data_IF_752371761216
#
_entry.id   IF_752371761216
#
_cell.length_a   1.000
_cell.length_b   1.000
_cell.length_c   1.000
_cell.angle_alpha   90.00
_cell.angle_beta   90.00
_cell.angle_gamma   90.00
#
_symmetry.space_group_name_H-M   'P 1'
#
loop_
_entity.id
_entity.type
_entity.pdbx_description
1 polymer ?
#
# COMPACT_ATOMS: atom_id res chain seq x y z
N UNK A 1 -13.06 -3.53 -5.95
CA UNK A 1 -13.06 -2.05 -6.41
C UNK A 1 -11.56 -1.59 -6.70
N UNK A 2 -10.64 -1.46 -5.89
CA UNK A 2 -9.60 -0.75 -6.34
C UNK A 2 -8.40 -1.60 -7.77
N UNK A 3 -8.80 -2.65 -7.66
CA UNK A 3 -8.18 -3.16 -9.00
C UNK A 3 -8.45 -2.80 -10.42
N UNK A 4 -10.40 -2.55 -10.20
CA UNK A 4 -10.69 -1.37 -11.52
C UNK A 4 -10.28 -0.67 -11.59
N UNK A 5 -10.17 0.26 -10.19
CA UNK A 5 -9.89 1.65 -10.69
C UNK A 5 -8.42 1.61 -11.17
N UNK A 6 -7.82 0.99 -10.38
CA UNK A 6 -5.60 0.89 -11.18
C UNK A 6 -5.99 0.89 -12.44
N UNK A 7 -6.42 -0.13 -13.00
CA UNK A 7 -6.87 -0.80 -14.49
C UNK A 7 -7.47 0.56 -15.16
N UNK A 8 -8.06 1.27 -14.83
CA UNK A 8 -9.05 2.01 -15.12
C UNK A 8 -7.82 3.57 -15.70
N UNK A 9 -7.53 3.72 -14.44
CA UNK A 9 -6.02 4.57 -14.71
C UNK A 9 -4.96 3.98 -14.99
N UNK A 10 -5.21 3.31 -15.87
CA UNK A 10 -3.57 2.55 -17.04
C UNK A 10 -2.38 1.96 -15.81
N UNK A 11 -2.71 1.68 -14.85
CA UNK A 11 -1.78 0.30 -14.66
C UNK A 11 -1.83 -1.08 -15.11
N UNK A 12 -1.03 -1.69 -15.06
CA UNK A 12 -0.80 -3.66 -15.90
C UNK A 12 -1.08 -4.52 -15.17
N UNK A 13 -2.15 -5.25 -15.57
CA UNK A 13 -2.94 -6.32 -14.79
C UNK A 13 -1.50 -7.08 -14.18
N UNK A 14 -0.73 -7.20 -14.99
CA UNK A 14 0.73 -8.26 -14.46
C UNK A 14 1.08 -7.52 -13.26
N UNK A 15 1.18 -6.10 -13.13
CA UNK A 15 1.51 -5.64 -11.98
C UNK A 15 1.19 -5.95 -10.78
N UNK A 16 -0.58 -5.52 -10.97
CA UNK A 16 -1.81 -5.76 -9.95
C UNK A 16 -1.51 -7.64 -9.66
N UNK A 17 -1.39 -8.14 -10.30
CA UNK A 17 -1.48 -9.62 -10.47
C UNK A 17 -0.33 -10.24 -9.32
N UNK A 18 1.16 -9.07 -9.45
CA UNK A 18 1.94 -9.60 -9.00
C UNK A 18 1.81 -8.94 -7.59
N UNK A 19 1.34 -7.78 -7.32
CA UNK A 19 1.60 -6.93 -6.07
C UNK A 19 1.58 -7.70 -4.66
N UNK A 20 0.87 -8.58 -4.62
CA UNK A 20 0.78 -9.59 -3.31
C UNK A 20 2.54 -10.18 -2.64
N UNK A 21 3.26 -10.49 -3.87
CA UNK A 21 4.71 -11.13 -4.22
C UNK A 21 5.58 -9.59 -4.34
N UNK A 22 5.37 -8.64 -4.34
CA UNK A 22 6.54 -7.40 -5.03
C UNK A 22 7.42 -7.34 -4.43
N UNK A 23 8.24 -7.67 -3.41
CA UNK A 23 9.86 -8.19 -3.02
C UNK A 23 10.18 -8.98 -4.27
N UNK A 24 9.74 -9.83 -4.43
CA UNK A 24 9.76 -11.05 -5.27
C UNK A 24 10.64 -10.53 -6.62
N UNK A 25 10.37 -9.64 -6.86
CA UNK A 25 9.92 -8.88 -8.78
C UNK A 25 11.07 -7.91 -9.01
N UNK A 26 11.05 -7.51 -10.13
CA UNK A 26 11.26 -6.88 -10.52
C UNK A 26 10.50 -5.23 -10.74
N UNK A 27 9.27 -5.65 -10.90
CA UNK A 27 8.41 -5.05 -11.49
C UNK A 27 8.24 -3.36 -11.04
N UNK A 28 8.31 -3.27 -9.67
CA UNK A 28 8.59 -2.34 -8.76
C UNK A 28 9.86 -1.72 -8.78
N UNK A 29 10.02 -0.01 -8.98
CA UNK A 29 10.67 0.49 -8.74
C UNK A 29 11.09 0.95 -7.49
N UNK A 30 12.27 0.88 -7.21
CA UNK A 30 12.94 1.91 -5.15
C UNK A 30 11.74 2.71 -4.74
N UNK A 31 11.33 3.70 -5.13
CA UNK A 31 10.33 4.62 -5.25
C UNK A 31 8.85 3.95 -3.94
N UNK A 32 9.16 2.57 -5.50
CA UNK A 32 7.32 2.02 -5.09
C UNK A 32 7.53 1.26 -4.07
N UNK A 33 8.67 0.25 -4.17
CA UNK A 33 8.98 -0.53 -3.15
C UNK A 33 9.06 0.17 -1.94
N UNK A 34 9.65 0.86 -1.40
CA UNK A 34 9.76 1.50 -0.49
C UNK A 34 8.41 2.16 0.18
N UNK A 35 8.11 2.71 -0.63
CA UNK A 35 6.26 3.07 -0.32
C UNK A 35 5.17 1.90 0.48
N UNK A 36 5.61 0.51 -0.79
CA UNK A 36 5.03 -0.70 -0.15
C UNK A 36 5.11 -1.24 1.01
N UNK A 37 6.40 -0.79 1.32
CA UNK A 37 7.26 -1.57 2.53
C UNK A 37 6.57 -0.41 3.64
N UNK A 38 6.30 0.87 3.66
CA UNK A 38 5.64 1.79 4.43
C UNK A 38 3.99 1.45 4.70
N UNK A 39 3.78 1.11 3.47
CA UNK A 39 2.24 0.99 3.61
C UNK A 39 2.02 -0.79 4.39
N UNK A 40 2.92 -1.68 4.34
CA UNK A 40 2.45 -3.10 5.24
C UNK A 40 3.04 -2.56 6.78
N UNK A 41 3.73 -1.54 7.14
CA UNK A 41 4.76 -1.49 8.13
C UNK A 41 3.18 -0.77 8.97
N UNK A 42 2.74 0.30 8.31
CA UNK A 42 1.19 0.73 9.13
C UNK A 42 0.23 0.06 9.07
N UNK A 43 -0.08 -0.55 7.87
CA UNK A 43 -1.15 -2.04 8.31
C UNK A 43 -1.03 -2.84 9.21
N UNK A 44 -0.04 -2.87 9.33
CA UNK A 44 0.42 -3.73 10.84
C UNK A 44 0.87 -3.28 11.96
N UNK A 45 0.70 -2.05 12.23
CA UNK A 45 0.57 -1.28 13.30
C UNK A 45 0.60 -1.71 14.58
N UNK A 46 -0.49 -3.05 14.86
CA UNK A 46 -0.82 -3.07 15.81
C UNK A 46 0.68 -4.34 16.06
N UNK A 47 0.99 -5.20 15.29
CA UNK A 47 1.51 -5.93 15.62
C UNK A 47 3.20 -5.18 16.41
N UNK A 48 3.25 -4.02 15.84
CA UNK A 48 4.42 -3.46 16.32
C UNK A 48 4.15 -1.72 15.68
N UNK A 49 5.38 -1.07 16.23
CA UNK A 49 5.15 0.61 15.98
C UNK A 49 5.83 0.26 14.28
N UNK A 50 5.93 1.27 13.29
CA UNK A 50 6.65 1.67 12.35
C UNK A 50 7.90 1.59 12.54
N UNK A 51 9.42 0.22 12.06
CA UNK A 51 10.19 -0.18 12.24
C UNK A 51 11.30 1.20 11.57
N UNK A 52 12.30 1.87 12.20
CA UNK A 52 13.06 2.87 11.90
C UNK A 52 13.81 2.88 10.45
N UNK A 53 14.22 1.88 10.64
CA UNK A 53 14.94 1.49 9.37
C UNK A 53 13.37 1.53 7.94
N UNK A 54 12.50 0.98 8.64
CA UNK A 54 11.63 0.92 6.62
C UNK A 54 11.15 2.51 6.86
N UNK A 55 11.04 3.37 7.91
CA UNK A 55 10.97 5.25 7.90
C UNK A 55 12.08 5.71 6.70
N UNK A 56 13.39 5.10 7.42
CA UNK A 56 14.80 5.84 6.73
C UNK A 56 14.57 5.13 5.41
N UNK A 57 14.26 3.66 5.01
CA UNK A 57 14.27 3.61 3.37
C UNK A 57 13.26 4.66 2.77
N UNK A 58 12.16 4.61 3.20
CA UNK A 58 11.24 5.44 2.82
C UNK A 58 11.71 7.09 2.50
N UNK A 59 12.48 7.57 3.97
CA UNK A 59 12.91 8.94 4.08
C UNK A 59 14.22 8.88 2.33
N UNK A 60 14.62 8.05 2.08
CA UNK A 60 15.76 7.75 1.41
C UNK A 60 15.08 8.18 -0.55
N UNK A 61 14.01 7.43 -0.32
CA UNK A 61 13.54 7.18 -1.78
C UNK A 61 12.10 8.46 -1.89
N UNK A 62 11.54 9.23 -0.98
CA UNK A 62 10.35 9.73 -1.42
C UNK A 62 10.61 10.87 -0.35
N UNK A 63 9.75 11.95 -1.06
CA UNK A 63 9.78 13.69 -0.34
C UNK A 63 9.00 13.23 0.93
N UNK A 64 8.90 14.13 1.88
CA UNK A 64 8.04 14.24 2.63
C UNK A 64 6.65 14.78 2.62
N UNK A 65 6.25 14.91 1.42
CA UNK A 65 5.06 15.11 1.16
C UNK A 65 4.22 13.68 0.44
N UNK A 66 5.23 13.19 -0.06
CA UNK A 66 5.24 11.59 -0.59
C UNK A 66 4.89 10.95 0.62
N UNK A 67 5.60 10.62 1.68
CA UNK A 67 6.00 10.06 3.05
C UNK A 67 4.67 10.15 3.46
N UNK A 68 3.88 11.44 3.86
CA UNK A 68 2.98 12.08 4.39
C UNK A 68 1.82 11.21 3.55
N UNK A 69 1.32 11.31 2.47
CA UNK A 69 0.60 11.23 0.91
C UNK A 69 0.55 9.04 1.32
N UNK A 70 1.59 8.31 1.59
CA UNK A 70 1.44 7.34 1.72
C UNK A 70 0.64 7.17 3.00
N UNK A 71 1.38 7.54 3.96
CA UNK A 71 0.63 7.49 5.65
C UNK A 71 -1.09 7.48 5.67
N UNK A 72 -0.94 8.92 4.44
CA UNK A 72 -2.84 9.08 4.73
C UNK A 72 -3.45 8.23 4.12
N UNK A 73 -3.24 7.85 2.59
CA UNK A 73 -3.77 6.55 2.15
C UNK A 73 -3.42 5.21 2.74
N UNK A 74 -2.76 4.71 3.59
CA UNK A 74 -2.54 3.61 4.39
C UNK A 74 -3.90 3.60 5.29
N UNK A 75 -3.67 4.94 6.08
CA UNK A 75 -4.72 4.50 7.02
C UNK A 75 -6.35 4.71 6.61
N UNK A 76 -6.21 5.90 5.28
CA UNK A 76 -7.86 5.85 4.64
C UNK A 76 -8.53 3.96 4.64
N UNK A 77 -7.60 3.90 3.68
CA UNK A 77 -8.03 2.26 2.89
C UNK A 77 -8.29 1.19 4.25
N UNK A 78 -6.74 2.00 5.23
CA UNK A 78 -7.29 0.99 6.41
C UNK A 78 -7.96 1.00 7.24
N UNK A 79 -8.69 2.03 7.46
CA UNK A 79 -10.47 2.56 7.45
C UNK A 79 -11.40 1.82 6.51
N UNK A 80 -11.16 1.97 5.71
CA UNK A 80 -12.42 1.52 4.99
C UNK A 80 -12.16 -0.16 5.05
N UNK A 81 -11.13 -1.04 5.18
CA UNK A 81 -11.30 -2.04 4.76
C UNK A 81 -12.26 -2.61 6.77
N UNK A 82 -11.83 -1.84 7.71
CA UNK A 82 -12.24 -2.03 9.07
C UNK A 82 -13.82 -1.50 8.76
N UNK A 83 -14.26 -1.06 8.30
CA UNK A 83 -15.94 -0.74 7.91
C UNK A 83 -16.62 -1.50 6.65
N UNK A 84 -16.16 -2.32 5.79
CA UNK A 84 -16.73 -2.71 4.87
C UNK A 84 -16.63 -4.41 5.45
N UNK A 85 -15.86 -4.82 6.45
CA UNK A 85 -15.01 -6.07 7.07
C UNK A 85 -16.18 -6.70 7.52
N UNK A 86 -16.90 -5.41 8.93
CA UNK A 86 -17.14 -5.37 9.87
C UNK A 86 -18.92 -5.48 9.47
N UNK A 87 -19.00 -4.38 8.92
CA UNK A 87 -20.66 -4.19 7.97
C UNK A 87 -20.97 -5.59 7.38
N UNK A 88 -20.03 -6.24 6.70
CA UNK A 88 -20.45 -7.50 5.91
C UNK A 88 -20.45 -7.12 4.40
N UNK A 89 -19.79 -5.90 4.39
CA UNK A 89 -20.15 -5.29 2.74
C UNK A 89 -19.87 -6.85 1.70
N UNK A 90 -21.17 -6.76 1.06
CA UNK A 90 -20.87 -7.86 -0.14
C UNK A 90 -20.30 -7.35 -1.39
N UNK A 91 -18.75 -7.67 -2.18
CA UNK A 91 -18.56 -7.22 -2.94
C UNK A 91 -19.35 -8.26 -4.00
N UNK A 92 -19.66 -7.47 -5.13
CA UNK A 92 -20.92 -8.00 -6.53
C UNK A 92 -19.83 -8.38 -7.90
N UNK A 93 -19.73 -9.17 -8.21
CA UNK A 93 -19.32 -9.75 -9.38
C UNK A 93 -19.24 -8.42 -10.78
#
# INVERSE_FOLDING_TARGET
>A
MHTRDALSSGESSDRISILPAWRETAYFTEKERSSLALVEAITLISDGQVPDAIYEQAAANLSKDEISAVEWLSVVINAWNRIAISSRYPVKA
#
